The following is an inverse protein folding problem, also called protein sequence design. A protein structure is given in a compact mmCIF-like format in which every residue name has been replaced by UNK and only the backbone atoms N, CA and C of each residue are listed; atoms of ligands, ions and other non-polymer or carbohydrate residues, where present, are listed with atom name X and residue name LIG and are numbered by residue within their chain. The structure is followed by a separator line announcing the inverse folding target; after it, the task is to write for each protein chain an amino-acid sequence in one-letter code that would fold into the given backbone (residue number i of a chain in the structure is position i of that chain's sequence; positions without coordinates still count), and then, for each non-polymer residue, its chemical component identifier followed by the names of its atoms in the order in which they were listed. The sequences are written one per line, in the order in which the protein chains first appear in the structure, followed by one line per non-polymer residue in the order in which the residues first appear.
data_IF_806269019455
#
_entry.id   IF_806269019455
#
_cell.length_a   1.000
_cell.length_b   1.000
_cell.length_c   1.000
_cell.angle_alpha   90.00
_cell.angle_beta   90.00
_cell.angle_gamma   90.00
#
_symmetry.space_group_name_H-M   'P 1'
#
loop_
_entity.id
_entity.type
_entity.pdbx_description
1 polymer ?
#
# COMPACT_ATOMS: atom_id res chain seq x y z
N UNK A 1 -46.10 20.13 33.13
CA UNK A 1 -44.68 20.72 33.25
C UNK A 1 -44.61 19.19 32.41
N UNK A 2 -43.54 19.09 31.26
CA UNK A 2 -44.02 17.97 30.43
C UNK A 2 -42.11 18.13 30.25
N UNK A 3 -42.00 16.96 30.85
CA UNK A 3 -40.31 16.08 30.43
C UNK A 3 -40.31 16.00 29.36
N UNK A 4 -39.16 16.59 28.49
CA UNK A 4 -38.52 15.92 26.70
C UNK A 4 -37.42 14.87 27.13
N UNK A 5 -37.76 14.02 26.52
CA UNK A 5 -36.47 12.53 26.62
C UNK A 5 -36.08 13.19 25.46
N UNK A 6 -34.70 13.21 25.66
CA UNK A 6 -33.66 13.52 24.86
C UNK A 6 -33.32 11.92 24.09
N UNK A 7 -33.59 11.73 22.94
CA UNK A 7 -33.35 10.45 22.04
C UNK A 7 -32.18 11.31 21.82
N UNK A 8 -30.70 10.56 22.61
CA UNK A 8 -29.25 10.31 22.49
C UNK A 8 -29.05 9.90 21.52
N UNK A 9 -28.88 10.43 19.78
CA UNK A 9 -28.50 9.79 18.66
C UNK A 9 -27.65 9.06 18.71
N UNK A 10 -27.26 8.21 18.77
CA UNK A 10 -25.77 6.95 18.60
C UNK A 10 -25.00 7.69 17.46
N UNK A 11 -24.50 7.83 17.95
CA UNK A 11 -23.07 7.76 16.40
C UNK A 11 -23.31 7.03 16.00
N UNK A 12 -23.23 7.28 14.45
CA UNK A 12 -22.98 6.18 13.36
C UNK A 12 -21.44 6.24 13.53
N UNK A 13 -21.12 4.81 13.55
CA UNK A 13 -19.92 4.04 13.78
C UNK A 13 -19.50 4.35 12.15
N UNK A 14 -18.35 4.77 12.05
CA UNK A 14 -17.36 4.84 11.06
C UNK A 14 -16.88 3.87 10.60
N UNK A 15 -17.80 3.66 8.90
CA UNK A 15 -17.23 2.81 8.11
C UNK A 15 -15.86 1.68 7.97
N UNK A 16 -15.43 0.93 8.49
CA UNK A 16 -14.26 -0.21 8.23
C UNK A 16 -13.13 0.71 8.24
N UNK A 17 -13.09 1.43 8.54
CA UNK A 17 -11.77 1.89 7.82
C UNK A 17 -10.55 1.48 8.06
N UNK A 18 -9.89 0.91 7.10
CA UNK A 18 -8.53 0.19 6.81
C UNK A 18 -7.68 0.86 8.37
N UNK A 19 -7.48 -0.44 9.51
CA UNK A 19 -6.65 0.37 9.94
C UNK A 19 -5.13 -0.14 9.41
N UNK A 20 -4.74 1.01 9.69
CA UNK A 20 -3.30 1.71 9.19
C UNK A 20 -2.38 1.39 9.87
N UNK A 21 -1.01 0.79 9.80
CA UNK A 21 -0.13 0.50 10.65
C UNK A 21 -0.10 2.46 12.20
N UNK A 22 0.51 2.56 13.09
CA UNK A 22 0.41 3.58 13.87
C UNK A 22 1.36 4.46 13.25
N UNK A 23 1.16 5.98 13.42
CA UNK A 23 1.88 6.78 12.54
C UNK A 23 3.48 7.00 13.26
N UNK A 24 4.07 6.03 14.41
CA UNK A 24 4.91 5.75 15.11
C UNK A 24 5.85 5.06 14.37
N UNK A 25 4.88 3.93 14.04
CA UNK A 25 5.57 2.61 13.17
C UNK A 25 6.19 3.30 11.83
N UNK A 26 5.51 4.12 11.07
CA UNK A 26 6.01 4.90 9.83
C UNK A 26 6.69 5.62 9.53
N UNK A 27 7.03 6.56 11.30
CA UNK A 27 7.59 6.90 11.11
C UNK A 27 9.53 6.79 11.38
N UNK A 28 9.33 5.50 12.12
CA UNK A 28 10.88 4.25 11.87
C UNK A 28 11.34 4.21 10.71
N UNK A 29 10.44 4.14 9.75
CA UNK A 29 10.68 3.82 8.51
C UNK A 29 11.37 4.83 7.57
N UNK A 30 10.02 6.27 7.50
CA UNK A 30 11.02 7.61 7.32
C UNK A 30 12.51 7.71 7.27
N UNK A 31 13.51 7.84 5.74
CA UNK A 31 14.33 8.16 5.76
C UNK A 31 15.45 6.72 6.06
N UNK A 32 14.90 5.32 5.89
CA UNK A 32 15.15 4.21 5.82
C UNK A 32 15.22 3.78 4.24
N UNK A 33 16.51 3.12 3.58
CA UNK A 33 16.33 2.35 2.63
C UNK A 33 14.71 1.91 2.27
N UNK A 34 14.35 2.32 1.11
CA UNK A 34 13.13 1.52 0.49
C UNK A 34 12.93 0.13 0.83
N UNK A 35 13.98 -0.46 0.99
CA UNK A 35 14.01 -2.41 0.97
C UNK A 35 13.60 -2.37 2.80
N UNK A 36 13.71 -1.54 3.65
CA UNK A 36 13.15 -1.70 4.90
C UNK A 36 11.80 -1.80 5.20
N UNK A 37 11.17 -0.97 3.95
CA UNK A 37 9.69 -1.33 4.21
C UNK A 37 8.90 -2.71 3.85
N UNK A 38 9.71 -3.13 2.59
CA UNK A 38 9.64 -4.97 2.36
C UNK A 38 9.69 -5.65 3.38
N UNK A 39 11.33 -5.14 4.33
CA UNK A 39 11.36 -6.58 5.10
C UNK A 39 9.99 -6.06 6.29
N UNK A 40 9.54 -5.03 6.73
CA UNK A 40 8.41 -4.71 7.52
C UNK A 40 6.86 -5.18 7.35
N UNK A 41 6.74 -5.39 5.93
CA UNK A 41 5.69 -6.11 5.26
C UNK A 41 5.90 -7.34 6.05
N UNK A 42 6.79 -8.05 5.40
CA UNK A 42 7.41 -9.35 5.93
C UNK A 42 7.21 -10.14 7.11
N UNK A 43 7.65 -8.77 7.84
CA UNK A 43 7.15 -8.83 9.29
C UNK A 43 5.80 -8.98 9.74
N UNK A 44 4.68 -8.01 9.19
CA UNK A 44 3.17 -7.90 9.47
C UNK A 44 2.66 -9.17 8.98
N UNK A 45 3.23 -9.54 7.64
CA UNK A 45 2.53 -10.35 6.67
C UNK A 45 2.79 -11.75 7.99
N UNK A 46 3.78 -12.21 8.23
CA UNK A 46 4.11 -12.97 9.27
C UNK A 46 3.42 -13.09 10.46
N UNK A 47 3.14 -12.18 11.34
CA UNK A 47 2.56 -11.83 12.22
C UNK A 47 0.72 -12.06 12.37
N UNK A 48 0.68 -12.06 10.47
CA UNK A 48 -1.03 -12.26 10.35
C UNK A 48 -1.66 -10.61 10.31
N UNK A 49 -0.70 -9.98 10.58
CA UNK A 49 -1.28 -8.32 10.58
C UNK A 49 -1.13 -7.80 8.86
N UNK A 50 -1.99 -8.54 7.91
CA UNK A 50 -1.72 -8.72 6.73
C UNK A 50 -2.70 -7.27 6.01
N UNK A 51 -3.58 -6.39 5.97
CA UNK A 51 -3.93 -5.23 6.06
C UNK A 51 -2.97 -4.48 5.98
N UNK A 52 -2.34 -4.42 6.94
CA UNK A 52 -0.99 -3.05 7.45
C UNK A 52 0.30 -3.84 6.31
N UNK A 53 0.14 -5.28 6.22
CA UNK A 53 1.78 -5.64 5.21
C UNK A 53 1.37 -4.87 4.11
N UNK A 54 0.19 -4.88 3.54
CA UNK A 54 -0.48 -4.49 2.48
C UNK A 54 0.11 -2.84 1.88
N UNK A 55 -0.23 -2.17 3.26
CA UNK A 55 0.15 -0.87 3.37
C UNK A 55 1.71 -0.51 3.21
N UNK A 56 1.69 -1.21 4.12
CA UNK A 56 3.93 -0.69 4.35
C UNK A 56 4.27 -1.79 2.77
N UNK A 57 3.86 -2.47 2.27
CA UNK A 57 4.35 -3.17 0.81
C UNK A 57 4.12 -1.81 -0.60
N UNK A 58 2.95 -1.16 -0.37
CA UNK A 58 2.43 -0.49 -1.20
C UNK A 58 3.25 1.03 -1.14
N UNK A 59 3.30 0.87 -0.39
CA UNK A 59 3.91 2.55 0.30
C UNK A 59 5.77 2.34 -0.06
N UNK A 60 6.18 1.19 0.20
CA UNK A 60 7.39 0.58 0.08
C UNK A 60 7.45 0.51 -0.71
N UNK A 61 7.07 -0.24 -2.07
CA UNK A 61 7.16 -0.32 -3.63
C UNK A 61 6.86 0.71 -4.21
N UNK A 62 6.54 2.43 -3.85
CA UNK A 62 6.25 3.45 -4.07
C UNK A 62 7.38 4.35 -4.12
N UNK A 63 7.77 3.85 -2.57
CA UNK A 63 9.34 4.78 -2.20
C UNK A 63 10.68 3.91 -3.28
N UNK A 64 10.29 2.57 -3.20
CA UNK A 64 11.62 2.06 -3.94
C UNK A 64 11.53 2.41 -5.42
N UNK A 65 10.76 2.32 -6.02
CA UNK A 65 10.77 2.61 -7.88
C UNK A 65 10.93 4.02 -7.91
N UNK A 66 10.72 4.91 -6.95
CA UNK A 66 11.30 6.41 -6.91
C UNK A 66 12.59 6.49 -6.72
N UNK A 67 13.11 5.74 -5.88
CA UNK A 67 14.65 5.34 -5.41
C UNK A 67 15.12 5.18 -6.41
N UNK A 68 14.75 4.09 -7.13
CA UNK A 68 15.28 3.28 -8.35
C UNK A 68 15.61 4.46 -9.67
N UNK A 69 14.31 5.18 -9.87
CA UNK A 69 14.56 6.30 -11.17
C UNK A 69 15.05 7.63 -10.80
N UNK A 70 15.36 7.88 -9.34
CA UNK A 70 15.92 9.23 -9.30
C UNK A 70 17.20 9.47 -8.96
N UNK A 71 17.89 7.75 -8.68
CA UNK A 71 19.67 7.83 -8.69
C UNK A 71 19.89 6.59 -9.78
N UNK A 72 19.22 6.48 -10.62
CA UNK A 72 19.66 5.75 -12.19
C UNK A 72 19.86 4.27 -11.60
N UNK A 73 19.10 3.97 -10.48
CA UNK A 73 19.78 2.69 -10.15
C UNK A 73 19.07 1.30 -10.93
N UNK A 74 18.38 1.38 -11.48
CA UNK A 74 18.10 0.50 -12.44
C UNK A 74 19.05 -0.75 -13.62
N UNK A 75 20.50 -0.40 -13.44
CA UNK A 75 20.86 -1.56 -13.54
C UNK A 75 21.07 -2.32 -12.54
N UNK A 76 22.15 -3.62 -13.26
CA UNK A 76 22.38 -4.27 -12.88
C UNK A 76 23.53 -4.32 -11.19
N UNK A 77 24.27 -3.12 -11.55
CA UNK A 77 24.97 -2.62 -10.32
C UNK A 77 24.41 -2.10 -9.40
N UNK A 78 22.94 -1.33 -9.48
CA UNK A 78 22.20 -1.00 -8.58
C UNK A 78 21.21 -1.81 -7.88
N UNK A 79 20.40 -0.94 -6.91
CA UNK A 79 19.25 -1.31 -6.22
C UNK A 79 18.42 -2.47 -7.40
N UNK A 80 18.40 -2.36 -8.69
CA UNK A 80 16.67 -3.06 -9.44
C UNK A 80 16.81 -4.32 -9.14
N UNK A 81 17.93 -5.35 -9.10
CA UNK A 81 17.95 -6.82 -8.53
C UNK A 81 17.43 -7.11 -7.20
N UNK A 82 17.80 -6.29 -6.24
CA UNK A 82 17.22 -6.44 -4.84
C UNK A 82 15.92 -6.02 -4.82
N UNK A 83 15.52 -4.87 -5.57
CA UNK A 83 13.60 -5.04 -5.87
C UNK A 83 12.85 -6.04 -6.69
N UNK A 84 13.46 -6.74 -7.15
CA UNK A 84 12.84 -7.49 -8.09
C UNK A 84 12.68 -8.76 -7.53
N UNK A 85 13.78 -9.50 -6.57
CA UNK A 85 14.15 -10.38 -5.20
C UNK A 85 13.02 -9.98 -4.50
N UNK A 86 12.82 -9.05 -3.50
CA UNK A 86 11.78 -8.32 -2.88
C UNK A 86 10.37 -8.72 -3.27
N UNK A 87 10.16 -8.07 -4.38
CA UNK A 87 8.84 -8.20 -4.78
C UNK A 87 8.24 -9.42 -5.08
N UNK A 88 9.28 -10.37 -5.12
CA UNK A 88 8.81 -11.66 -5.91
C UNK A 88 8.86 -12.25 -4.56
N UNK A 89 10.17 -12.37 -3.54
CA UNK A 89 9.69 -13.13 -2.45
C UNK A 89 8.57 -12.24 -0.97
N UNK A 90 8.60 -11.23 -0.95
CA UNK A 90 6.95 -10.56 -0.24
C UNK A 90 6.53 -9.97 -1.16
N UNK A 91 6.44 -9.20 -2.25
CA UNK A 91 5.66 -8.95 -2.78
C UNK A 91 4.71 -9.75 -3.70
N UNK A 92 4.86 -11.43 -3.46
CA UNK A 92 4.03 -12.23 -4.28
C UNK A 92 2.91 -12.48 -2.85
N UNK A 93 3.41 -12.75 -2.14
CA UNK A 93 2.60 -13.43 -0.95
C UNK A 93 1.37 -12.27 -0.51
N UNK A 94 2.19 -11.35 -0.10
CA UNK A 94 1.07 -9.85 -0.26
C UNK A 94 0.46 -10.07 -1.29
N UNK A 95 0.55 -9.63 -2.18
CA UNK A 95 -0.58 -9.57 -3.56
C UNK A 95 -1.47 -10.92 -3.65
N UNK A 96 -1.04 -11.62 -3.30
CA UNK A 96 -1.84 -13.28 -2.93
C UNK A 96 -3.05 -12.73 -2.37
N UNK A 97 -2.66 -12.45 -1.17
CA UNK A 97 -3.39 -11.95 0.25
C UNK A 97 -4.67 -10.18 -0.62
N UNK A 98 -3.68 -9.41 -0.67
CA UNK A 98 -4.35 -8.01 -1.08
C UNK A 98 -5.13 -8.62 -2.76
N UNK A 99 -5.35 -9.11 -3.52
CA UNK A 99 -5.76 -9.20 -4.63
C UNK A 99 -6.97 -10.22 -4.17
N UNK A 100 -7.29 -10.95 -3.09
CA UNK A 100 -8.55 -11.34 -2.70
C UNK A 100 -9.74 -10.28 -2.50
N UNK A 101 -8.99 -9.41 -2.03
CA UNK A 101 -10.28 -8.26 -1.97
C UNK A 101 -9.80 -7.26 -2.63
N UNK A 102 -10.55 -6.57 -4.25
CA UNK A 102 -9.74 -5.54 -4.60
C UNK A 102 -10.67 -4.10 -3.99
N UNK A 103 -11.45 -4.00 -3.47
CA UNK A 103 -11.78 -2.41 -2.64
C UNK A 103 -10.94 -2.22 -1.59
N UNK A 104 -10.97 -3.54 -1.01
CA UNK A 104 -9.68 -2.99 0.36
C UNK A 104 -8.19 -2.47 -0.60
N UNK A 105 -8.10 -3.54 -2.08
CA UNK A 105 -6.79 -3.40 -2.24
C UNK A 105 -6.40 -1.61 -2.66
N UNK A 106 -7.59 -1.56 -3.36
CA UNK A 106 -8.16 0.35 -4.05
C UNK A 106 -7.42 0.91 -3.08
N UNK A 107 -8.19 0.71 -1.65
CA UNK A 107 -7.72 1.65 -0.68
C UNK A 107 -6.75 1.59 -0.03
N UNK A 108 -5.76 0.63 -0.25
CA UNK A 108 -4.42 0.80 0.69
C UNK A 108 -3.49 1.52 -0.73
N UNK A 109 -3.80 1.09 -1.42
CA UNK A 109 -2.98 1.99 -2.89
C UNK A 109 -3.18 3.83 -2.97
N UNK A 110 -4.54 3.82 -2.04
CA UNK A 110 -4.86 5.34 -1.76
C UNK A 110 -4.11 5.87 -0.71
N UNK A 111 -4.05 5.22 0.16
CA UNK A 111 -3.87 5.67 1.24
C UNK A 111 -2.26 5.71 1.08
N UNK A 112 -1.61 4.94 0.36
CA UNK A 112 0.17 4.98 0.34
C UNK A 112 0.47 6.25 -0.06
N UNK A 113 -0.67 6.39 -1.56
CA UNK A 113 -0.49 7.48 -2.04
C UNK A 113 -0.84 8.84 -1.56
N UNK A 114 -1.68 8.89 -0.75
CA UNK A 114 -1.92 9.69 0.26
C UNK A 114 -0.91 10.31 1.32
N UNK A 115 -0.55 9.02 2.35
CA UNK A 115 0.54 9.41 2.86
C UNK A 115 2.41 9.53 2.64
N UNK A 116 2.44 9.06 1.32
CA UNK A 116 3.28 10.08 0.40
C UNK A 116 3.88 11.22 -0.01
N UNK A 117 2.24 11.63 0.23
CA UNK A 117 1.66 13.04 -0.33
C UNK A 117 2.35 14.20 0.85
N UNK A 118 1.79 13.39 2.34
CA UNK A 118 1.57 14.06 3.48
C UNK A 118 2.76 14.12 4.21
N UNK A 119 3.69 12.90 4.63
CA UNK A 119 4.64 12.41 4.88
C UNK A 119 5.93 12.09 4.00
N UNK A 120 6.04 13.24 2.97
CA UNK A 120 7.40 12.55 2.06
C UNK A 120 8.80 11.88 3.07
N UNK A 121 8.58 10.96 1.85
CA UNK A 121 9.91 10.35 1.72
C UNK A 121 11.61 11.03 2.00
N UNK A 122 12.01 10.66 3.86
CA UNK A 122 13.25 11.65 3.37
C UNK A 122 15.15 10.64 3.32
N UNK A 123 14.57 9.98 2.49
CA UNK A 123 15.29 8.74 1.90
C UNK A 123 15.71 9.13 0.46
N UNK A 124 14.64 9.31 -0.27
CA UNK A 124 14.25 10.30 -1.77
C UNK A 124 13.83 11.38 -1.68
N UNK A 125 13.68 12.71 -1.27
CA UNK A 125 12.81 13.74 -0.93
C UNK A 125 12.85 13.88 -2.26
N UNK A 126 10.71 14.40 -2.47
CA UNK A 126 10.34 14.98 -3.55
C UNK A 126 11.22 16.47 -4.03
N UNK A 127 11.74 17.00 -3.11
CA UNK A 127 12.06 18.39 -3.88
C UNK A 127 13.34 18.23 -4.28
N UNK A 128 14.10 17.45 -3.71
CA UNK A 128 15.56 17.10 -5.19
C UNK A 128 15.55 16.04 -5.93
N UNK A 129 14.24 15.19 -5.79
CA UNK A 129 14.17 14.15 -7.40
C UNK A 129 12.27 14.39 -7.81
N UNK A 130 11.87 15.71 -8.20
CA UNK A 130 10.55 16.36 -8.25
C UNK A 130 9.53 15.21 -9.34
N UNK A 131 10.81 15.06 -10.36
CA UNK A 131 10.11 14.64 -11.50
C UNK A 131 9.89 12.64 -11.41
N UNK A 132 11.12 12.40 -10.82
CA UNK A 132 11.38 10.86 -10.07
C UNK A 132 9.88 10.71 -9.18
N UNK A 133 9.54 11.37 -8.15
CA UNK A 133 8.41 11.40 -7.55
C UNK A 133 7.13 11.65 -8.30
N UNK A 134 6.81 12.40 -9.35
CA UNK A 134 5.73 13.15 -9.66
C UNK A 134 4.92 11.66 -10.86
N UNK A 135 6.33 11.00 -11.31
CA UNK A 135 5.79 10.18 -12.29
C UNK A 135 5.66 8.48 -11.39
N UNK A 136 6.57 8.37 -10.83
CA UNK A 136 5.94 7.41 -10.03
C UNK A 136 4.80 7.51 -8.85
N UNK A 137 4.12 8.47 -8.58
CA UNK A 137 3.35 8.76 -8.07
C UNK A 137 1.74 8.44 -8.96
N UNK A 138 2.11 8.88 -10.17
CA UNK A 138 1.17 8.99 -11.27
C UNK A 138 0.80 7.40 -12.20
N UNK A 139 2.25 6.56 -12.28
CA UNK A 139 2.09 5.34 -12.50
C UNK A 139 1.13 4.41 -11.46
N UNK A 140 1.84 4.66 -10.13
CA UNK A 140 1.01 3.85 -9.05
C UNK A 140 -0.28 4.29 -9.00
N UNK A 141 -0.79 5.23 -9.32
CA UNK A 141 -2.40 5.64 -9.93
C UNK A 141 -2.80 5.21 -10.56
N UNK A 142 -2.27 5.13 -11.92
CA UNK A 142 -2.80 4.66 -12.70
C UNK A 142 -2.61 3.06 -12.85
N UNK A 143 -1.69 2.11 -12.21
CA UNK A 143 -1.98 0.63 -11.72
C UNK A 143 -3.59 0.54 -10.67
N UNK A 144 -3.77 1.62 -9.69
CA UNK A 144 -4.97 1.35 -8.74
C UNK A 144 -6.17 1.68 -9.67
N UNK A 145 -6.23 2.17 -10.98
CA UNK A 145 -7.07 2.55 -11.79
C UNK A 145 -7.53 1.38 -12.80
N UNK A 146 -6.41 0.77 -13.12
CA UNK A 146 -6.48 -0.37 -13.87
C UNK A 146 -6.89 -1.30 -13.00
N UNK A 147 -6.86 -1.79 -12.26
CA UNK A 147 -7.22 -2.35 -10.91
C UNK A 147 -9.15 -2.69 -10.63
N UNK A 148 -9.27 -1.52 -10.58
CA UNK A 148 -10.79 -0.90 -10.87
C UNK A 148 -11.10 -1.19 -12.01
N UNK A 149 -10.88 -0.86 -13.06
CA UNK A 149 -11.40 -0.83 -14.17
C UNK A 149 -11.13 -2.65 -14.76
N UNK A 150 -10.42 -3.63 -14.11
CA UNK A 150 -10.12 -4.95 -14.68
C UNK A 150 -10.80 -5.91 -13.51
N UNK A 151 -11.53 -5.53 -12.41
CA UNK A 151 -11.62 -6.42 -10.72
C UNK A 151 -12.66 -7.70 -11.37
N UNK A 152 -13.81 -7.00 -12.03
CA UNK A 152 -14.27 -8.20 -12.49
C UNK A 152 -13.60 -9.61 -13.43
N UNK A 153 -12.75 -9.17 -14.27
CA UNK A 153 -11.79 -9.71 -14.60
C UNK A 153 -10.55 -10.59 -14.01
N UNK A 154 -10.34 -9.25 -12.98
CA UNK A 154 -8.82 -10.26 -11.80
C UNK A 154 -10.25 -10.90 -10.95
N UNK A 155 -11.05 -11.02 -10.30
CA UNK A 155 -11.91 -12.33 -9.55
C UNK A 155 -11.93 -13.50 -10.43
N UNK A 156 -12.38 -13.26 -11.74
CA UNK A 156 -12.66 -14.69 -12.54
C UNK A 156 -11.11 -15.42 -12.57
N UNK A 157 -9.88 -14.73 -12.84
CA UNK A 157 -8.91 -15.31 -12.88
C UNK A 157 -8.50 -15.95 -11.90
N UNK A 158 -8.53 -14.97 -10.91
CA UNK A 158 -8.07 -15.89 -9.47
C UNK A 158 -9.23 -17.30 -9.10
N UNK A 159 -10.65 -17.04 -9.53
CA UNK A 159 -11.34 -18.13 -9.15
C UNK A 159 -10.66 -19.50 -10.25
N UNK A 160 -10.07 -18.81 -11.66
CA UNK A 160 -9.92 -20.17 -12.31
C UNK A 160 -8.56 -20.72 -11.75
N UNK A 161 -7.59 -19.95 -11.31
CA UNK A 161 -6.84 -20.18 -10.23
C UNK A 161 -6.35 -20.92 -9.19
N UNK A 162 -8.04 -21.04 -8.92
CA UNK A 162 -8.12 -21.75 -7.27
C UNK A 162 -7.39 -20.89 -6.19
N UNK A 163 -7.66 -19.74 -6.46
CA UNK A 163 -7.17 -18.98 -5.07
C UNK A 163 -8.72 -17.92 -4.86
N UNK A 164 -8.69 -17.63 -3.46
CA UNK A 164 -10.14 -16.62 -2.78
C UNK A 164 -10.39 -15.45 -3.49
N UNK A 165 -11.19 -15.59 -3.51
CA UNK A 165 -12.10 -13.62 -3.38
C UNK A 165 -13.03 -13.35 -2.24
N UNK A 166 -12.32 -12.81 -1.44
CA UNK A 166 -12.49 -12.24 -0.01
C UNK A 166 -13.70 -11.01 -0.94
N UNK A 167 -14.40 -11.04 -0.39
CA UNK A 167 -15.49 -10.04 0.56
C UNK A 167 -15.80 -9.90 1.70
N UNK A 168 -15.38 -8.39 1.72
CA UNK A 168 -15.71 -7.66 2.85
C UNK A 168 -17.14 -7.99 3.03
N UNK A 169 -17.53 -8.75 4.65
CA UNK A 169 -18.89 -9.16 5.33
C UNK A 169 -19.15 -7.75 5.46
#
# INVERSE_FOLDING_TARGET
MQRRALLAGLPFAPSLAWARPSDAALERLNGQHPAAYYAEAARLLSAGERDDAVFVFYLGQLRFRTHLMARNQRGPGGDAPLFGSLSESVGRPVNEYAFGDIPALIQAIEAALAHDRQAPDRFTPPPEFPDASRRVREGMAGFRDSIAGRAEEIRRQRQANGLENRTQK
#
